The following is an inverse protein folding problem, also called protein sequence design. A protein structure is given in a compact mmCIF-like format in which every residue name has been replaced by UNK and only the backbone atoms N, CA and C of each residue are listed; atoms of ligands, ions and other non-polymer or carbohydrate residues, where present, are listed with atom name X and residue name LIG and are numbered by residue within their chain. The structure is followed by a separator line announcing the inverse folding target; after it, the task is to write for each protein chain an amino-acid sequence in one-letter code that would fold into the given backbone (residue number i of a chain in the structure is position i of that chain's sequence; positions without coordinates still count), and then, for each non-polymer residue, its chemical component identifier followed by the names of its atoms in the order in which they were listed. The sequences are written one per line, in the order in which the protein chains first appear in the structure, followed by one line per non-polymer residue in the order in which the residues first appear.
data_IF_401133856387
#
_entry.id   IF_401133856387
#
_cell.length_a   1.000
_cell.length_b   1.000
_cell.length_c   1.000
_cell.angle_alpha   90.00
_cell.angle_beta   90.00
_cell.angle_gamma   90.00
#
_symmetry.space_group_name_H-M   'P 1'
#
loop_
_entity.id
_entity.type
_entity.pdbx_description
1 polymer ?
#
# COMPACT_ATOMS: atom_id res chain seq x y z
N UNK A 1 -5.87 -22.71 -9.53
CA UNK A 1 -5.06 -22.47 -9.02
C UNK A 1 -4.69 -20.87 -9.44
N UNK A 2 -3.78 -20.27 -9.13
CA UNK A 2 -3.65 -18.91 -9.14
C UNK A 2 -3.00 -18.62 -10.22
N UNK A 3 -3.88 -17.29 -10.47
CA UNK A 3 -3.80 -16.24 -11.52
C UNK A 3 -2.21 -15.84 -11.90
N UNK A 4 -1.29 -16.06 -13.38
CA UNK A 4 -0.27 -15.18 -13.55
C UNK A 4 -0.42 -13.86 -13.55
N UNK A 5 0.69 -13.29 -12.85
CA UNK A 5 0.59 -11.87 -12.80
C UNK A 5 0.58 -11.12 -14.24
N UNK A 6 -0.26 -9.94 -14.42
CA UNK A 6 -0.71 -9.77 -16.00
C UNK A 6 0.53 -9.02 -16.80
N UNK A 7 1.70 -9.36 -16.32
CA UNK A 7 3.30 -9.02 -16.84
C UNK A 7 4.22 -9.86 -16.72
N UNK A 8 4.16 -10.87 -16.62
CA UNK A 8 4.54 -12.14 -16.87
C UNK A 8 6.16 -12.19 -15.96
N UNK A 9 6.16 -11.37 -14.70
CA UNK A 9 6.68 -11.44 -13.93
C UNK A 9 6.59 -12.35 -12.98
N UNK A 10 7.86 -12.67 -11.94
CA UNK A 10 7.44 -13.76 -10.81
C UNK A 10 6.37 -13.61 -9.73
N UNK A 11 5.77 -13.90 -9.34
CA UNK A 11 5.01 -13.39 -7.60
C UNK A 11 5.50 -13.89 -6.83
N UNK A 12 6.52 -12.87 -5.97
CA UNK A 12 6.96 -12.97 -4.59
C UNK A 12 6.29 -13.46 -3.83
N UNK A 13 6.27 -14.36 -2.87
CA UNK A 13 5.63 -14.82 -1.42
C UNK A 13 6.55 -13.69 -0.52
N UNK A 14 5.84 -13.57 0.72
CA UNK A 14 6.38 -12.74 1.98
C UNK A 14 8.00 -13.42 2.15
N UNK A 15 8.21 -14.52 1.89
CA UNK A 15 10.29 -14.85 2.69
C UNK A 15 10.39 -14.47 1.12
N UNK A 16 9.99 -14.44 0.31
CA UNK A 16 11.39 -14.02 -1.22
C UNK A 16 11.25 -12.36 -0.97
N UNK A 17 10.52 -11.46 -0.81
CA UNK A 17 10.40 -10.55 -0.35
C UNK A 17 11.25 -10.12 0.85
N UNK A 18 11.33 -10.50 1.80
CA UNK A 18 11.74 -10.91 2.96
C UNK A 18 13.29 -11.08 2.76
N UNK A 19 13.55 -12.04 1.96
CA UNK A 19 15.38 -12.27 1.75
C UNK A 19 15.67 -11.01 0.52
N UNK A 20 14.90 -10.99 -0.39
CA UNK A 20 15.25 -9.85 -1.19
C UNK A 20 15.62 -8.36 -0.57
N UNK A 21 14.90 -7.91 0.70
CA UNK A 21 15.07 -6.88 1.29
C UNK A 21 16.50 -7.15 1.83
N UNK A 22 17.15 -8.15 2.70
CA UNK A 22 18.20 -8.67 3.07
C UNK A 22 18.98 -8.56 2.27
N UNK A 23 19.38 -8.96 1.40
CA UNK A 23 20.21 -8.94 0.13
C UNK A 23 20.71 -7.79 -0.07
N UNK A 24 19.52 -6.39 0.22
CA UNK A 24 19.80 -4.72 -0.29
C UNK A 24 20.29 -4.70 1.05
N UNK A 25 20.81 -5.28 2.19
CA UNK A 25 21.46 -4.51 3.44
C UNK A 25 20.13 -4.08 3.86
N UNK A 26 18.47 -3.96 4.16
CA UNK A 26 17.48 -3.50 4.57
C UNK A 26 16.94 -4.53 5.48
N UNK A 27 16.65 -4.26 6.80
CA UNK A 27 16.59 -5.35 8.01
C UNK A 27 15.11 -4.86 8.14
N UNK A 28 14.07 -5.94 7.55
CA UNK A 28 12.36 -6.25 7.70
C UNK A 28 11.98 -6.23 9.00
N UNK A 29 10.59 -5.84 9.02
CA UNK A 29 10.23 -6.27 10.30
C UNK A 29 10.29 -7.73 10.36
N UNK A 30 10.34 -8.98 11.34
CA UNK A 30 9.95 -9.91 11.69
C UNK A 30 8.61 -9.82 12.81
N UNK A 31 8.48 -8.76 13.50
CA UNK A 31 7.35 -8.89 14.53
C UNK A 31 7.39 -7.21 14.88
N UNK A 32 6.17 -6.84 14.58
CA UNK A 32 5.64 -5.40 14.67
C UNK A 32 4.52 -5.59 16.09
N UNK A 33 4.77 -5.14 16.86
CA UNK A 33 4.08 -4.76 18.34
C UNK A 33 3.78 -3.56 18.52
N UNK A 34 3.55 -2.56 18.04
CA UNK A 34 2.75 -1.05 18.01
C UNK A 34 3.09 -0.58 16.37
N UNK A 35 1.21 -0.12 17.01
CA UNK A 35 1.28 0.80 15.11
C UNK A 35 0.31 1.97 15.85
N UNK A 36 0.83 3.18 15.45
CA UNK A 36 0.39 4.78 16.14
C UNK A 36 -0.24 4.93 14.22
N UNK A 37 -1.17 5.78 14.15
CA UNK A 37 -1.90 6.48 13.45
C UNK A 37 -1.77 7.79 13.52
N UNK A 38 -1.63 8.59 13.27
CA UNK A 38 -1.57 10.32 13.27
C UNK A 38 -2.54 10.38 11.55
N UNK A 39 -4.05 11.36 12.14
CA UNK A 39 -4.56 11.56 11.46
C UNK A 39 -5.38 12.56 11.37
N UNK A 40 -5.96 13.76 10.13
CA UNK A 40 -6.62 15.18 10.22
C UNK A 40 -7.94 14.24 10.03
N UNK A 41 -8.75 14.78 11.28
CA UNK A 41 -10.10 14.20 11.24
C UNK A 41 -10.97 14.94 10.33
N UNK A 42 -10.13 16.54 10.40
CA UNK A 42 -11.18 17.55 9.59
C UNK A 42 -11.49 17.36 8.41
N UNK A 43 -10.19 16.93 7.44
CA UNK A 43 -9.96 16.85 6.39
C UNK A 43 -10.37 14.97 5.98
N UNK A 44 -10.53 14.65 7.05
CA UNK A 44 -10.35 13.27 6.57
C UNK A 44 -9.39 12.30 5.88
N UNK A 45 -8.32 12.89 6.43
CA UNK A 45 -7.06 11.90 5.66
C UNK A 45 -6.17 11.66 6.70
N UNK A 46 -5.31 10.68 6.35
CA UNK A 46 -4.18 9.97 7.44
C UNK A 46 -2.98 10.66 7.02
N UNK A 47 -2.27 11.20 8.23
CA UNK A 47 -1.03 12.16 7.67
C UNK A 47 0.20 11.13 7.92
N UNK A 48 0.42 10.28 8.73
CA UNK A 48 1.42 9.09 8.86
C UNK A 48 0.93 8.39 10.07
N UNK A 49 2.04 7.06 9.31
CA UNK A 49 1.94 5.92 9.66
C UNK A 49 2.93 5.53 10.78
N UNK A 50 3.06 5.01 11.85
CA UNK A 50 4.60 4.83 12.61
C UNK A 50 4.12 3.46 13.01
N UNK A 51 5.23 2.58 12.90
CA UNK A 51 5.25 0.80 13.12
C UNK A 51 6.54 0.66 14.07
N UNK A 52 6.45 -0.06 15.43
CA UNK A 52 7.07 -0.27 16.25
C UNK A 52 7.81 -1.81 16.17
N UNK A 53 8.72 -2.39 16.18
CA UNK A 53 8.99 -4.06 16.02
C UNK A 53 10.15 -3.94 16.04
N UNK A 54 10.75 -5.22 16.53
CA UNK A 54 11.96 -5.75 16.53
C UNK A 54 13.59 -4.76 17.15
N UNK A 55 13.09 -3.97 17.81
CA UNK A 55 13.53 -3.18 18.45
C UNK A 55 13.77 -1.36 17.45
N UNK A 56 13.16 -1.59 16.44
CA UNK A 56 13.34 -0.20 15.52
C UNK A 56 12.05 0.25 15.65
N UNK A 57 11.71 1.66 15.03
CA UNK A 57 10.24 2.49 15.19
C UNK A 57 10.83 2.70 13.29
N UNK A 58 9.85 2.82 12.68
CA UNK A 58 10.03 3.60 11.05
C UNK A 58 8.28 4.43 11.08
N UNK A 59 8.35 5.29 9.95
CA UNK A 59 7.33 6.19 10.04
C UNK A 59 7.44 6.78 8.51
N UNK A 60 6.24 6.66 7.94
CA UNK A 60 5.89 6.72 6.65
C UNK A 60 4.65 7.63 6.40
N UNK A 61 4.79 8.98 5.31
CA UNK A 61 3.53 9.33 4.69
C UNK A 61 2.00 8.09 4.54
N UNK A 62 0.86 9.03 4.60
CA UNK A 62 -0.48 7.87 4.93
C UNK A 62 -0.53 8.08 3.11
N UNK A 63 0.08 9.19 2.31
CA UNK A 63 -0.25 9.22 0.84
C UNK A 63 0.47 7.68 0.34
N UNK A 64 2.27 7.67 1.24
CA UNK A 64 2.69 6.66 0.39
C UNK A 64 2.04 4.82 0.88
N UNK A 65 1.44 5.20 2.24
CA UNK A 65 0.84 3.67 2.78
C UNK A 65 0.01 3.65 1.29
N UNK A 66 -0.57 4.39 1.26
CA UNK A 66 -1.93 4.29 0.04
C UNK A 66 -1.72 4.00 -0.95
N UNK A 67 -0.17 4.27 -1.57
CA UNK A 67 0.40 4.13 -3.09
C UNK A 67 0.88 2.60 -2.84
N UNK A 68 1.63 2.16 -1.69
CA UNK A 68 2.06 0.96 -1.72
C UNK A 68 1.35 -0.53 -2.00
N UNK A 69 0.16 -0.19 -1.34
CA UNK A 69 -0.99 -1.23 -1.22
C UNK A 69 -2.06 -0.97 -1.69
N UNK A 70 -2.18 0.12 -3.20
CA UNK A 70 -3.34 0.84 -4.12
C UNK A 70 -4.39 0.43 -3.25
N UNK A 71 -4.02 1.47 -1.73
CA UNK A 71 -5.57 1.55 -1.29
C UNK A 71 -6.35 2.62 -1.69
N UNK A 72 -7.51 2.05 -2.18
CA UNK A 72 -8.74 2.89 -3.04
C UNK A 72 -9.51 3.45 -1.77
N UNK A 73 -9.48 4.34 -1.58
CA UNK A 73 -10.44 5.12 -0.98
C UNK A 73 -12.04 4.62 -1.22
N UNK A 74 -12.89 4.12 -0.10
CA UNK A 74 -14.06 3.41 0.14
C UNK A 74 -15.01 4.06 -0.96
N UNK A 75 -15.22 4.12 -2.67
CA UNK A 75 -15.75 5.25 -3.18
C UNK A 75 -15.95 4.23 -4.67
N UNK A 76 -17.43 4.56 -5.72
CA UNK A 76 -18.04 3.78 -6.47
C UNK A 76 -16.70 4.48 -7.62
N UNK A 77 -16.23 3.70 -8.79
CA UNK A 77 -14.96 3.65 -9.10
C UNK A 77 -16.33 4.03 -10.80
N UNK A 78 -16.71 5.16 -10.94
CA UNK A 78 -17.04 5.22 -12.51
C UNK A 78 -15.93 5.54 -13.27
N UNK A 79 -16.24 4.54 -13.86
CA UNK A 79 -15.00 4.71 -15.29
C UNK A 79 -16.63 5.31 -16.16
N UNK A 80 -16.26 6.12 -16.77
CA UNK A 80 -16.83 7.71 -18.11
C UNK A 80 -15.90 6.73 -18.93
N UNK A 81 -16.69 6.20 -19.89
CA UNK A 81 -16.11 5.74 -21.19
C UNK A 81 -15.98 7.42 -21.66
N UNK A 82 -15.16 7.26 -22.68
CA UNK A 82 -14.90 8.32 -23.95
C UNK A 82 -16.33 8.88 -24.68
N UNK A 83 -17.21 7.99 -24.40
CA UNK A 83 -18.86 8.02 -25.27
C UNK A 83 -19.57 8.79 -23.97
N UNK A 84 -19.72 8.49 -22.97
CA UNK A 84 -20.55 9.34 -21.61
C UNK A 84 -21.04 10.48 -21.97
N UNK A 85 -20.46 11.72 -22.54
CA UNK A 85 -20.07 12.94 -23.18
C UNK A 85 -20.97 13.29 -24.32
N UNK A 86 -21.21 11.82 -25.35
CA UNK A 86 -21.79 11.76 -26.52
C UNK A 86 -22.86 11.32 -26.13
N UNK A 87 -23.41 10.64 -25.52
CA UNK A 87 -24.71 9.54 -25.44
C UNK A 87 -25.58 11.02 -24.38
N UNK A 88 -25.00 12.25 -23.87
CA UNK A 88 -26.05 13.01 -22.93
C UNK A 88 -26.69 14.03 -23.80
N UNK A 89 -26.18 14.02 -24.93
CA UNK A 89 -27.43 15.12 -25.70
C UNK A 89 -28.40 14.71 -26.85
#
# INVERSE_FOLDING_TARGET
VDKPHPYGGENWNEERVRQELKNNGINPFSNVYDISISADFNSGKTNSISLSGDGKSDSFGGDEFKNWFNLRAPGNIQIVGPLFNVEKR
#
